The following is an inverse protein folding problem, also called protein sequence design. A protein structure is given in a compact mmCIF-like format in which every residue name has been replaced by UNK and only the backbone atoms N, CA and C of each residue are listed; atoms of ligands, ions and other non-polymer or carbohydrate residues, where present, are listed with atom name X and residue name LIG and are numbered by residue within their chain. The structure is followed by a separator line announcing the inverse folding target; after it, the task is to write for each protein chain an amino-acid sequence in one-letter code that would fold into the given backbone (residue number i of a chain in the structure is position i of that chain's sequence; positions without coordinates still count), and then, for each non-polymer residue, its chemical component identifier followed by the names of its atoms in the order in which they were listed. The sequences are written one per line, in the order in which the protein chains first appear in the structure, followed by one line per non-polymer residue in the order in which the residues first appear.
data_IF_357737650644
#
_entry.id   IF_357737650644
#
_cell.length_a   1.000
_cell.length_b   1.000
_cell.length_c   1.000
_cell.angle_alpha   90.00
_cell.angle_beta   90.00
_cell.angle_gamma   90.00
#
_symmetry.space_group_name_H-M   'P 1'
#
loop_
_entity.id
_entity.type
_entity.pdbx_description
1 polymer ?
#
# COMPACT_ATOMS: atom_id res chain seq x y z
N UNK A 1 -2.89 15.64 -0.53
CA UNK A 1 -3.62 14.84 0.31
C UNK A 1 -4.62 13.40 0.13
N UNK A 2 -3.96 12.22 1.11
CA UNK A 2 -4.50 11.27 0.36
C UNK A 2 -6.17 11.65 0.86
N UNK A 3 -6.89 10.81 -0.15
CA UNK A 3 -8.52 10.57 -0.28
C UNK A 3 -8.96 9.05 0.78
N UNK A 4 -8.86 9.39 2.28
CA UNK A 4 -9.06 8.52 3.22
C UNK A 4 -10.34 7.30 2.58
N UNK A 5 -11.33 8.52 2.26
CA UNK A 5 -12.75 8.42 1.87
C UNK A 5 -12.68 6.45 0.93
N UNK A 6 -11.83 6.66 -0.19
CA UNK A 6 -11.93 5.48 -1.35
C UNK A 6 -11.73 4.40 -0.73
N UNK A 7 -11.06 4.28 1.01
CA UNK A 7 -10.94 3.04 0.89
C UNK A 7 -11.60 2.74 2.71
N UNK A 8 -11.63 1.49 2.93
CA UNK A 8 -12.34 1.36 3.96
C UNK A 8 -11.60 1.16 5.95
N UNK A 9 -11.78 1.51 6.69
CA UNK A 9 -11.71 1.57 7.74
C UNK A 9 -10.29 0.06 7.86
N UNK A 10 -10.67 -0.80 7.64
CA UNK A 10 -9.82 -2.36 7.83
C UNK A 10 -8.61 -1.99 6.75
N UNK A 11 -8.23 -2.00 5.17
CA UNK A 11 -7.69 -1.42 4.35
C UNK A 11 -6.93 -0.21 4.84
N UNK A 12 -7.47 1.07 5.68
CA UNK A 12 -6.65 1.81 6.23
C UNK A 12 -5.49 1.14 7.32
N UNK A 13 -5.80 0.39 8.12
CA UNK A 13 -5.13 -0.23 9.37
C UNK A 13 -4.35 -1.46 8.83
N UNK A 14 -4.61 -1.98 7.84
CA UNK A 14 -3.99 -2.58 7.43
C UNK A 14 -2.26 -2.08 6.42
N UNK A 15 -2.88 -1.57 5.88
CA UNK A 15 -2.01 -0.39 5.08
C UNK A 15 -1.20 0.51 5.59
N UNK A 16 -1.67 0.82 7.18
CA UNK A 16 -0.86 1.94 7.87
C UNK A 16 0.30 0.61 8.76
N UNK A 17 -0.40 -0.64 9.38
CA UNK A 17 0.08 -1.96 9.44
C UNK A 17 1.29 -2.01 8.83
N UNK A 18 1.35 -2.42 7.20
CA UNK A 18 2.12 -2.68 6.22
C UNK A 18 3.10 -1.65 6.28
N UNK A 19 2.53 -0.44 5.93
CA UNK A 19 3.77 1.04 6.15
C UNK A 19 4.96 1.25 7.31
N UNK A 20 4.00 0.49 8.13
CA UNK A 20 4.83 0.49 9.59
C UNK A 20 5.98 -0.44 10.24
N UNK A 21 6.08 -1.82 9.13
CA UNK A 21 7.00 -3.15 9.27
C UNK A 21 7.98 -2.81 8.28
N UNK A 22 9.39 -2.72 8.54
CA UNK A 22 10.65 -2.63 8.16
C UNK A 22 10.62 -3.48 6.53
N UNK A 23 10.58 -4.27 7.33
CA UNK A 23 10.56 -5.35 6.10
C UNK A 23 9.63 -5.09 4.49
N UNK A 24 8.96 -4.42 4.90
CA UNK A 24 8.06 -3.45 3.76
C UNK A 24 8.63 -2.18 3.61
N UNK A 25 9.57 -1.62 4.22
CA UNK A 25 10.28 -0.43 3.91
C UNK A 25 10.54 0.05 2.06
N UNK A 26 10.93 -1.10 1.85
CA UNK A 26 11.26 -0.81 0.10
C UNK A 26 10.10 -0.76 -1.04
N UNK A 27 8.74 -1.44 -0.06
CA UNK A 27 7.71 -1.22 -0.99
C UNK A 27 7.14 -0.15 -1.09
N UNK A 28 6.46 0.21 -2.24
CA UNK A 28 5.34 0.89 -2.43
C UNK A 28 4.19 0.94 -2.86
N UNK A 29 3.11 1.21 -2.00
CA UNK A 29 1.70 0.77 -2.88
C UNK A 29 1.28 1.43 -4.06
N UNK A 30 0.82 0.39 -5.03
CA UNK A 30 0.82 1.14 -6.63
C UNK A 30 -0.95 0.32 -7.35
N UNK A 31 -0.88 0.64 -7.86
CA UNK A 31 -2.19 0.00 -8.95
C UNK A 31 -3.27 1.06 -8.85
N UNK A 32 -4.59 0.50 -8.34
CA UNK A 32 -5.60 0.88 -8.45
C UNK A 32 -5.90 1.74 -7.01
N UNK A 33 -5.56 1.00 -6.30
CA UNK A 33 -5.35 1.81 -4.66
C UNK A 33 -5.08 2.90 -4.00
N UNK A 34 -3.50 2.55 -5.00
CA UNK A 34 -2.29 4.26 -4.73
C UNK A 34 -3.35 5.42 -5.96
N UNK A 35 -3.77 5.01 -6.88
CA UNK A 35 -4.61 6.31 -7.74
C UNK A 35 -6.20 6.55 -7.07
N UNK A 36 -6.74 5.73 -6.26
CA UNK A 36 -7.82 6.10 -5.96
C UNK A 36 -7.66 6.94 -4.37
N UNK A 37 -6.15 6.53 -3.24
CA UNK A 37 -6.21 7.37 -2.06
C UNK A 37 -5.49 8.62 -2.80
N UNK A 38 -4.74 9.09 -4.30
CA UNK A 38 -4.15 10.54 -4.88
C UNK A 38 -5.51 10.86 -5.62
N UNK A 39 -6.31 10.26 -6.00
CA UNK A 39 -7.32 11.35 -7.18
C UNK A 39 -9.08 11.42 -6.38
N UNK A 40 -9.15 10.19 -5.37
CA UNK A 40 -10.17 10.29 -4.78
C UNK A 40 -11.29 10.01 -5.95
N UNK A 41 -10.91 9.32 -6.90
CA UNK A 41 -12.04 8.67 -7.75
C UNK A 41 -12.83 7.76 -7.51
N UNK A 42 -12.79 6.74 -6.75
CA UNK A 42 -13.40 5.20 -6.70
C UNK A 42 -12.67 4.79 -5.02
N UNK A 43 -14.21 4.01 -4.81
CA UNK A 43 -13.83 3.05 -3.56
C UNK A 43 -12.24 1.78 -4.37
N UNK A 44 -11.57 1.35 -3.50
CA UNK A 44 -10.40 0.67 -3.78
C UNK A 44 -10.44 -0.58 -2.66
N UNK A 45 -10.28 -1.64 -2.71
CA UNK A 45 -10.44 -2.48 -1.67
C UNK A 45 -8.66 -3.30 -1.60
N UNK A 46 -7.86 -3.16 -2.88
CA UNK A 46 -7.24 -4.34 -3.06
C UNK A 46 -5.56 -3.51 -2.35
N UNK A 47 -4.44 -4.10 -2.14
CA UNK A 47 -3.48 -4.07 -2.34
C UNK A 47 -2.32 -4.55 -3.09
N UNK A 48 -1.41 -3.63 -3.84
CA UNK A 48 -0.67 -4.19 -5.28
C UNK A 48 0.68 -3.25 -4.53
N UNK A 49 1.71 -4.25 -3.59
CA UNK A 49 2.89 -3.55 -3.51
C UNK A 49 3.71 -4.00 -4.39
N UNK A 50 4.58 -3.18 -4.65
CA UNK A 50 5.84 -3.39 -5.80
C UNK A 50 7.46 -2.61 -5.14
N UNK A 51 8.26 -3.69 -5.23
CA UNK A 51 9.65 -3.03 -4.80
C UNK A 51 10.64 -3.25 -5.95
N UNK A 52 11.69 -2.27 -5.88
CA UNK A 52 12.74 -2.42 -6.99
C UNK A 52 14.32 -3.09 -6.80
N UNK A 53 13.87 -3.94 -5.24
CA UNK A 53 15.08 -4.85 -4.57
C UNK A 53 14.60 -6.20 -5.70
N UNK A 54 16.15 -6.77 -5.60
CA UNK A 54 16.02 -8.13 -6.65
C UNK A 54 15.48 -8.96 -6.04
N UNK A 55 14.36 -10.49 -6.89
CA UNK A 55 14.32 -11.51 -6.07
C UNK A 55 15.34 -11.89 -5.12
N UNK A 56 15.13 -12.18 -3.65
CA UNK A 56 15.68 -12.88 -2.59
C UNK A 56 16.70 -12.17 -1.94
N UNK A 57 16.59 -10.54 -2.56
CA UNK A 57 16.99 -9.17 -1.51
C UNK A 57 16.61 -8.72 -0.43
N UNK A 58 15.08 -9.31 -0.55
CA UNK A 58 14.56 -8.82 0.94
C UNK A 58 14.44 -10.06 2.27
N UNK A 59 14.65 -10.21 3.27
CA UNK A 59 14.67 -11.25 4.16
C UNK A 59 13.34 -11.09 4.96
N UNK A 60 12.89 -11.79 4.86
CA UNK A 60 11.28 -12.17 5.45
C UNK A 60 11.54 -13.04 6.42
N UNK A 61 12.33 -13.71 7.42
CA UNK A 61 12.65 -14.65 8.54
C UNK A 61 12.57 -13.72 9.69
#
# INVERSE_FOLDING_TARGET
MLHYNTVNKLLRKSLSTLMSAEVFAPFRLVGGTALSLQLGHRISIDIDLFTDALYGDIDFE
#
